data_IF_723865106227
#
_entry.id   IF_723865106227
#
_cell.length_a   1.000
_cell.length_b   1.000
_cell.length_c   1.000
_cell.angle_alpha   90.00
_cell.angle_beta   90.00
_cell.angle_gamma   90.00
#
_symmetry.space_group_name_H-M   'P 1'
#
loop_
_entity.id
_entity.type
_entity.pdbx_description
1 polymer ?
#
# COMPACT_ATOMS: atom_id res chain seq x y z
N UNK A 1 19.56 21.31 -55.74
CA UNK A 1 18.85 20.98 -55.64
C UNK A 1 18.31 21.38 -54.65
N UNK A 2 17.29 22.82 -54.98
CA UNK A 2 16.33 23.79 -53.48
C UNK A 2 14.79 22.83 -53.75
N UNK A 3 14.75 22.87 -52.23
CA UNK A 3 14.12 21.87 -51.28
C UNK A 3 12.73 23.25 -51.45
N UNK A 4 11.27 22.68 -51.86
CA UNK A 4 10.92 24.16 -52.02
C UNK A 4 10.13 24.31 -50.89
N UNK A 5 10.01 25.74 -50.32
CA UNK A 5 9.98 26.29 -49.08
C UNK A 5 8.89 25.85 -47.93
N UNK A 6 8.05 25.38 -48.36
CA UNK A 6 6.96 24.38 -47.91
C UNK A 6 7.27 23.54 -47.42
N UNK A 7 8.47 22.38 -47.97
CA UNK A 7 8.70 21.26 -47.21
C UNK A 7 9.73 21.40 -45.99
N UNK A 8 10.05 22.68 -46.03
CA UNK A 8 11.55 22.96 -44.88
C UNK A 8 10.36 23.45 -43.85
N UNK A 9 8.88 24.23 -44.25
CA UNK A 9 8.31 24.28 -43.06
C UNK A 9 7.66 23.04 -42.52
N UNK A 10 7.49 22.43 -43.20
CA UNK A 10 6.89 20.87 -43.09
C UNK A 10 7.94 19.90 -41.91
N UNK A 11 9.18 19.71 -42.79
CA UNK A 11 10.07 19.27 -41.52
C UNK A 11 10.34 20.02 -40.16
N UNK A 12 10.36 21.19 -39.87
CA UNK A 12 10.53 21.90 -38.74
C UNK A 12 9.18 21.98 -38.22
N UNK A 13 8.29 21.45 -38.64
CA UNK A 13 6.87 21.47 -37.73
C UNK A 13 7.20 20.38 -37.48
N UNK A 14 7.36 18.50 -38.36
CA UNK A 14 7.48 17.54 -38.04
C UNK A 14 8.62 17.40 -36.69
N UNK A 15 9.94 18.15 -36.56
CA UNK A 15 10.87 17.83 -36.22
C UNK A 15 10.48 18.94 -34.42
N UNK A 16 9.59 19.98 -34.51
CA UNK A 16 8.90 20.56 -33.07
C UNK A 16 8.30 19.60 -32.55
N UNK A 17 7.29 18.46 -33.35
CA UNK A 17 6.05 17.65 -32.77
C UNK A 17 6.98 16.80 -32.36
N UNK A 18 7.79 16.20 -33.02
CA UNK A 18 9.03 15.03 -32.01
C UNK A 18 9.58 15.74 -31.18
N UNK A 19 9.85 16.31 -31.11
CA UNK A 19 10.69 17.09 -29.69
C UNK A 19 9.77 17.59 -28.92
N UNK A 20 8.72 17.92 -28.76
CA UNK A 20 7.65 17.88 -27.61
C UNK A 20 6.94 16.65 -27.24
N UNK A 21 6.47 15.47 -28.08
CA UNK A 21 6.57 14.12 -27.88
C UNK A 21 7.31 13.77 -27.03
N UNK A 22 8.90 13.71 -27.12
CA UNK A 22 9.63 13.33 -26.19
C UNK A 22 9.48 13.80 -24.90
N UNK A 23 8.67 14.83 -24.79
CA UNK A 23 8.53 15.82 -23.02
C UNK A 23 7.03 15.52 -22.70
N UNK A 24 6.23 14.71 -23.55
CA UNK A 24 4.70 14.51 -23.38
C UNK A 24 4.65 12.40 -22.61
N UNK A 25 5.65 11.85 -23.39
CA UNK A 25 6.12 10.70 -22.58
C UNK A 25 6.67 11.01 -21.26
N UNK A 26 6.47 10.48 -20.41
CA UNK A 26 7.04 10.22 -19.29
C UNK A 26 8.03 9.44 -19.75
N UNK A 27 9.19 9.63 -19.87
CA UNK A 27 10.33 8.57 -19.06
C UNK A 27 10.77 8.69 -18.04
N UNK A 28 9.82 7.20 -17.45
CA UNK A 28 10.25 6.50 -16.42
C UNK A 28 11.70 6.31 -16.68
N UNK A 29 12.56 6.79 -15.83
CA UNK A 29 13.84 6.94 -15.91
C UNK A 29 14.28 5.02 -15.40
N UNK A 30 14.76 4.50 -16.07
CA UNK A 30 14.61 3.00 -15.66
C UNK A 30 16.14 3.42 -14.95
N UNK A 31 15.80 3.39 -13.71
CA UNK A 31 16.93 3.10 -12.47
C UNK A 31 17.77 1.89 -12.83
N UNK A 32 19.08 2.01 -13.25
CA UNK A 32 20.04 1.06 -13.85
C UNK A 32 21.12 1.18 -13.00
N UNK A 33 21.07 -0.13 -12.12
CA UNK A 33 22.12 -0.39 -11.09
C UNK A 33 23.77 -1.30 -11.77
N UNK A 34 24.58 -1.01 -11.18
CA UNK A 34 26.43 -1.54 -12.19
C UNK A 34 26.07 -2.39 -10.91
N UNK A 35 25.77 -4.00 -11.33
CA UNK A 35 26.50 -5.16 -10.33
C UNK A 35 27.57 -5.63 -10.32
N UNK A 36 28.18 -5.33 -9.60
CA UNK A 36 29.97 -6.42 -9.73
C UNK A 36 30.03 -7.68 -9.14
N UNK A 37 31.03 -8.59 -9.67
CA UNK A 37 30.89 -9.95 -8.57
C UNK A 37 32.55 -9.71 -8.27
N UNK A 38 32.35 -10.74 -6.84
CA UNK A 38 33.96 -10.90 -6.26
C UNK A 38 34.02 -12.34 -5.70
N UNK A 39 34.75 -13.08 -5.92
CA UNK A 39 35.23 -14.36 -6.10
C UNK A 39 35.51 -14.71 -4.77
N UNK A 40 34.80 -15.30 -3.92
CA UNK A 40 35.47 -15.93 -2.53
C UNK A 40 35.62 -17.87 -2.70
N UNK A 41 36.00 -18.86 -1.86
CA UNK A 41 36.15 -19.88 -1.76
C UNK A 41 35.63 -20.24 -0.45
N UNK A 42 34.87 -21.30 -0.52
CA UNK A 42 33.86 -21.59 0.23
C UNK A 42 33.64 -23.42 0.17
N UNK A 43 33.48 -23.65 1.25
CA UNK A 43 32.63 -25.36 1.30
C UNK A 43 31.57 -25.81 0.69
N UNK A 44 31.62 -25.78 -0.90
CA UNK A 44 30.30 -25.61 -1.30
C UNK A 44 29.48 -27.17 -1.10
N UNK A 45 28.43 -26.51 -1.08
CA UNK A 45 27.53 -27.58 -0.85
C UNK A 45 27.67 -28.83 -2.24
N UNK A 46 27.12 -30.37 -2.06
CA UNK A 46 27.26 -30.47 -3.42
C UNK A 46 25.21 -31.16 -3.47
N UNK A 47 25.15 -30.96 -5.15
CA UNK A 47 23.94 -31.38 -5.37
C UNK A 47 23.81 -31.96 -6.00
N UNK A 48 22.93 -33.18 -5.99
CA UNK A 48 22.54 -34.29 -6.46
C UNK A 48 22.03 -34.45 -7.51
N UNK A 49 21.02 -33.16 -7.51
CA UNK A 49 20.03 -32.99 -8.76
C UNK A 49 21.05 -32.33 -9.77
N UNK A 50 22.00 -31.82 -9.67
CA UNK A 50 23.04 -30.82 -10.46
C UNK A 50 24.02 -31.89 -10.84
N UNK A 51 24.54 -32.83 -10.41
CA UNK A 51 25.83 -33.42 -10.34
C UNK A 51 26.87 -32.89 -10.09
N UNK A 52 26.83 -31.52 -9.33
CA UNK A 52 27.90 -30.63 -8.85
C UNK A 52 27.54 -29.59 -7.91
N UNK A 53 28.64 -29.34 -7.06
CA UNK A 53 28.83 -27.92 -6.44
C UNK A 53 28.03 -26.85 -6.65
N UNK A 54 26.99 -26.39 -5.42
CA UNK A 54 26.76 -25.28 -5.52
C UNK A 54 27.16 -23.94 -5.36
N UNK A 55 27.69 -22.96 -6.16
CA UNK A 55 28.56 -21.73 -6.14
C UNK A 55 27.92 -20.92 -6.62
N UNK A 56 28.39 -19.88 -5.77
CA UNK A 56 28.26 -18.29 -6.10
C UNK A 56 29.64 -17.58 -5.68
N UNK A 57 29.51 -15.90 -6.34
CA UNK A 57 30.02 -15.19 -6.24
C UNK A 57 29.35 -14.14 -5.70
N UNK A 58 30.18 -13.29 -4.43
CA UNK A 58 29.23 -12.23 -3.54
C UNK A 58 29.10 -11.26 -4.62
N UNK A 59 27.90 -10.35 -4.57
CA UNK A 59 27.62 -9.57 -5.49
C UNK A 59 27.18 -8.27 -4.60
N UNK A 60 28.05 -6.94 -5.25
CA UNK A 60 27.48 -5.76 -4.54
C UNK A 60 27.28 -4.54 -6.46
N UNK A 61 26.64 -3.94 -5.81
CA UNK A 61 25.69 -2.29 -6.44
C UNK A 61 26.77 -1.54 -6.21
N UNK A 62 26.52 -0.76 -7.41
CA UNK A 62 27.53 0.57 -7.41
C UNK A 62 27.69 1.30 -5.97
N UNK A 63 26.78 1.15 -5.06
CA UNK A 63 27.14 1.90 -3.62
C UNK A 63 27.49 0.75 -2.09
N UNK A 64 28.00 -0.49 -3.12
CA UNK A 64 28.37 -1.35 -2.18
C UNK A 64 27.71 -2.55 -1.36
N UNK A 65 26.08 -2.14 -1.51
CA UNK A 65 25.61 -2.78 -0.81
C UNK A 65 25.48 -4.34 -1.32
N UNK A 66 25.13 -5.28 -0.33
CA UNK A 66 25.58 -7.13 -1.40
C UNK A 66 23.98 -7.04 -1.90
N UNK A 67 24.19 -7.59 -3.44
CA UNK A 67 23.26 -8.36 -4.31
C UNK A 67 23.00 -9.63 -4.02
N UNK A 68 21.79 -10.35 -4.27
CA UNK A 68 21.85 -11.65 -4.47
C UNK A 68 21.50 -12.42 -5.80
N UNK A 69 21.58 -13.29 -6.33
CA UNK A 69 21.39 -13.92 -6.91
C UNK A 69 20.03 -14.51 -7.68
N UNK A 70 18.82 -14.30 -8.30
CA UNK A 70 17.65 -15.11 -8.68
C UNK A 70 17.05 -16.02 -9.34
N UNK A 71 18.45 -16.02 -10.51
CA UNK A 71 18.67 -17.56 -11.27
C UNK A 71 19.58 -18.19 -11.10
N UNK A 72 19.23 -19.40 -10.67
CA UNK A 72 20.70 -20.32 -10.67
C UNK A 72 21.19 -21.39 -11.99
N UNK A 73 22.37 -21.32 -12.17
CA UNK A 73 22.83 -21.64 -13.31
C UNK A 73 22.89 -20.48 -14.46
N UNK A 74 22.75 -19.81 -14.48
CA UNK A 74 23.02 -18.53 -15.34
C UNK A 74 24.36 -17.69 -14.92
N UNK A 75 24.41 -17.01 -15.63
CA UNK A 75 26.20 -16.03 -14.83
C UNK A 75 25.21 -14.87 -14.12
N UNK A 76 26.25 -14.58 -12.85
CA UNK A 76 26.68 -13.16 -12.15
C UNK A 76 26.63 -12.16 -13.29
N UNK A 77 26.20 -11.60 -12.67
CA UNK A 77 26.35 -9.76 -13.42
C UNK A 77 28.14 -9.69 -13.23
N UNK A 78 29.04 -8.58 -13.40
CA UNK A 78 30.07 -8.11 -13.33
C UNK A 78 30.29 -7.04 -14.44
N UNK A 79 29.53 -5.67 -13.75
CA UNK A 79 29.53 -4.06 -14.40
C UNK A 79 28.89 -3.84 -15.65
N UNK A 80 28.08 -5.31 -15.95
CA UNK A 80 26.69 -4.24 -16.59
C UNK A 80 25.51 -3.26 -16.11
N UNK A 81 25.08 -2.52 -16.35
CA UNK A 81 24.01 -1.65 -16.42
C UNK A 81 22.65 -2.77 -16.04
N UNK A 82 22.04 -3.02 -14.92
CA UNK A 82 20.54 -3.90 -15.33
C UNK A 82 19.55 -2.80 -14.61
N UNK A 83 18.86 -2.90 -15.49
CA UNK A 83 17.28 -2.11 -15.21
C UNK A 83 16.64 -2.75 -14.08
N UNK A 84 16.18 -1.47 -13.05
CA UNK A 84 15.30 -2.19 -12.05
C UNK A 84 13.87 -3.03 -12.97
N UNK A 85 13.54 -3.70 -12.09
CA UNK A 85 11.81 -4.47 -12.64
C UNK A 85 11.00 -4.86 -11.57
N UNK A 86 11.39 -3.83 -10.58
CA UNK A 86 10.19 -3.87 -9.49
C UNK A 86 10.61 -4.54 -8.62
N UNK A 87 10.31 -5.21 -6.91
CA UNK A 87 10.14 -6.42 -6.39
C UNK A 87 10.34 -7.71 -6.46
N UNK A 88 10.66 -8.22 -5.39
CA UNK A 88 10.53 -9.89 -5.03
C UNK A 88 9.31 -10.02 -4.60
N UNK A 89 8.79 -11.16 -4.66
CA UNK A 89 7.70 -12.03 -3.74
C UNK A 89 8.06 -11.80 -2.44
N UNK A 90 6.98 -11.57 -1.23
CA UNK A 90 7.62 -11.67 0.11
C UNK A 90 8.15 -12.65 0.69
N UNK A 91 8.12 -13.57 0.15
CA UNK A 91 9.07 -14.67 0.80
C UNK A 91 10.03 -14.36 0.28
N UNK A 92 10.75 -14.20 -0.47
CA UNK A 92 12.05 -13.79 -1.04
C UNK A 92 12.60 -12.65 -0.36
N UNK A 93 11.86 -11.47 0.07
CA UNK A 93 11.90 -10.46 0.90
C UNK A 93 12.13 -10.89 2.27
N UNK A 94 11.31 -11.62 2.89
CA UNK A 94 11.98 -12.56 3.96
C UNK A 94 12.97 -13.05 4.39
N UNK A 95 13.20 -13.60 3.57
CA UNK A 95 14.48 -14.73 3.33
C UNK A 95 15.79 -13.55 3.74
N UNK A 96 15.64 -12.80 2.53
CA UNK A 96 16.35 -11.66 2.90
C UNK A 96 16.98 -10.85 4.30
N UNK A 97 15.69 -10.25 4.26
CA UNK A 97 15.24 -9.63 5.89
C UNK A 97 15.69 -11.06 6.90
N UNK A 98 15.44 -12.03 6.79
CA UNK A 98 15.99 -13.20 7.73
C UNK A 98 17.64 -13.49 7.61
N UNK A 99 18.09 -13.27 6.46
CA UNK A 99 19.65 -13.68 6.18
C UNK A 99 20.57 -12.64 6.36
N UNK A 100 21.92 -12.63 5.89
CA UNK A 100 22.53 -11.93 5.78
C UNK A 100 22.97 -10.62 4.66
N UNK A 101 22.60 -9.28 4.86
CA UNK A 101 23.53 -8.64 6.12
C UNK A 101 22.56 -8.21 7.07
N UNK A 102 21.11 -8.71 6.84
CA UNK A 102 20.19 -8.05 8.00
C UNK A 102 20.61 -8.85 9.45
N UNK A 103 21.13 -9.99 9.34
CA UNK A 103 21.64 -10.61 10.43
C UNK A 103 22.97 -11.12 10.18
N UNK A 104 23.51 -10.74 11.65
CA UNK A 104 25.39 -11.00 11.56
C UNK A 104 25.64 -12.44 11.45
N UNK A 105 26.86 -13.00 11.14
CA UNK A 105 27.31 -14.66 11.09
C UNK A 105 27.03 -15.08 12.64
N UNK A 106 26.88 -14.20 13.32
CA UNK A 106 27.17 -14.85 14.75
C UNK A 106 25.18 -15.10 15.14
N UNK A 107 24.84 -13.98 14.68
CA UNK A 107 23.06 -14.31 15.17
C UNK A 107 22.48 -15.09 14.02
N UNK A 108 23.31 -16.20 12.69
CA UNK A 108 23.19 -16.72 12.03
C UNK A 108 23.51 -18.28 12.28
N UNK A 109 24.39 -17.93 13.53
CA UNK A 109 25.21 -19.38 13.80
C UNK A 109 26.32 -19.96 13.45
N UNK A 110 26.95 -19.43 12.39
CA UNK A 110 28.01 -19.21 10.97
C UNK A 110 29.10 -18.19 12.01
N UNK A 111 30.64 -19.10 11.43
CA UNK A 111 31.59 -18.34 11.77
C UNK A 111 32.17 -17.20 10.95
N UNK A 112 31.70 -16.85 9.73
CA UNK A 112 32.20 -15.76 9.08
C UNK A 112 31.19 -15.21 7.94
N UNK A 113 31.31 -14.06 8.07
CA UNK A 113 30.56 -13.41 6.37
C UNK A 113 29.92 -14.35 5.17
N UNK A 114 30.77 -15.45 4.92
CA UNK A 114 31.48 -15.93 3.76
C UNK A 114 29.76 -16.87 3.70
N UNK A 115 29.84 -17.65 4.59
CA UNK A 115 28.87 -18.64 5.63
C UNK A 115 27.45 -17.98 5.11
N UNK A 116 27.50 -16.80 6.12
CA UNK A 116 26.18 -16.15 6.41
C UNK A 116 25.38 -15.92 4.64
N UNK A 117 26.17 -15.20 3.63
CA UNK A 117 25.70 -14.88 2.61
C UNK A 117 25.77 -16.22 1.77
N UNK A 118 26.43 -17.35 2.18
CA UNK A 118 26.33 -18.68 1.16
C UNK A 118 25.00 -19.34 1.69
N UNK A 119 24.54 -19.24 2.75
CA UNK A 119 23.23 -19.97 3.87
C UNK A 119 22.46 -18.95 3.43
N UNK A 120 22.13 -17.76 3.37
CA UNK A 120 20.99 -16.75 2.94
C UNK A 120 20.90 -17.15 1.14
N UNK A 121 21.76 -17.09 0.16
CA UNK A 121 21.71 -17.71 -1.06
C UNK A 121 20.85 -18.76 -1.21
N UNK A 122 21.43 -20.13 -0.72
CA UNK A 122 20.66 -21.06 -1.07
C UNK A 122 19.48 -21.14 -0.35
N UNK A 123 19.06 -20.21 0.85
CA UNK A 123 17.46 -19.88 1.40
C UNK A 123 16.74 -19.64 0.25
N UNK A 124 17.35 -18.11 -0.02
CA UNK A 124 16.86 -17.77 -1.52
C UNK A 124 16.69 -18.81 -2.44
N UNK A 125 17.15 -19.53 -2.77
CA UNK A 125 17.59 -20.54 -4.34
C UNK A 125 16.22 -21.29 -3.85
N UNK A 126 15.88 -21.60 -2.60
CA UNK A 126 14.75 -22.72 -1.73
C UNK A 126 13.47 -21.61 -2.01
N UNK A 127 13.43 -20.77 -1.35
CA UNK A 127 12.26 -19.94 -1.84
C UNK A 127 11.54 -19.64 -3.13
N UNK A 128 12.41 -19.37 -4.10
CA UNK A 128 12.30 -19.68 -5.93
C UNK A 128 12.42 -20.72 -5.83
N UNK A 129 12.14 -21.65 -5.13
CA UNK A 129 11.91 -23.21 -6.05
C UNK A 129 13.05 -24.06 -6.89
N UNK A 130 14.51 -23.84 -7.29
CA UNK A 130 15.46 -23.93 -7.58
C UNK A 130 16.35 -24.89 -7.45
N UNK A 131 16.58 -25.10 -5.90
CA UNK A 131 16.87 -26.21 -5.17
C UNK A 131 16.40 -26.00 -4.07
N UNK A 132 15.67 -27.46 -4.02
CA UNK A 132 16.14 -28.07 -2.29
C UNK A 132 16.80 -27.82 -1.21
N UNK A 133 16.97 -27.12 -0.08
CA UNK A 133 18.00 -27.34 0.71
C UNK A 133 17.97 -28.54 1.56
N UNK A 134 17.21 -29.71 1.80
CA UNK A 134 17.31 -30.71 2.00
C UNK A 134 17.53 -31.87 1.10
N UNK A 135 18.16 -31.33 0.49
CA UNK A 135 18.05 -32.64 -1.20
C UNK A 135 20.13 -32.43 -0.94
N UNK A 136 20.43 -31.22 -0.48
CA UNK A 136 21.84 -30.99 -0.40
C UNK A 136 22.98 -31.48 0.16
N UNK A 137 23.66 -31.97 -0.21
CA UNK A 137 25.10 -32.04 0.09
C UNK A 137 26.14 -31.89 1.07
N UNK A 138 25.12 -31.50 2.33
CA UNK A 138 26.29 -30.24 2.97
C UNK A 138 28.14 -30.40 3.42
N UNK A 139 28.79 -29.98 3.41
CA UNK A 139 30.47 -29.66 3.64
C UNK A 139 30.48 -29.06 5.22
N UNK A 140 29.23 -28.46 5.82
CA UNK A 140 30.13 -27.44 6.27
C UNK A 140 28.45 -27.44 7.37
N UNK A 141 28.18 -28.05 8.39
CA UNK A 141 26.64 -28.26 8.81
C UNK A 141 26.04 -27.06 9.65
N UNK A 142 27.10 -25.73 10.04
CA UNK A 142 26.37 -24.66 10.25
C UNK A 142 25.98 -23.83 9.49
N UNK A 143 26.45 -23.99 7.74
CA UNK A 143 25.67 -23.39 6.83
C UNK A 143 24.37 -24.25 6.21
N UNK A 144 24.10 -25.27 6.93
CA UNK A 144 23.11 -26.35 6.67
C UNK A 144 22.07 -25.32 7.58
N UNK A 145 22.39 -25.46 8.79
CA UNK A 145 21.45 -24.93 9.89
C UNK A 145 20.95 -23.76 9.94
N UNK A 146 21.90 -22.53 9.35
CA UNK A 146 21.45 -21.28 9.03
C UNK A 146 20.70 -21.24 7.44
N UNK A 147 20.65 -21.76 6.60
CA UNK A 147 19.77 -21.86 5.29
C UNK A 147 18.39 -22.35 6.02
N UNK A 148 18.62 -23.34 6.65
CA UNK A 148 17.13 -23.81 7.30
C UNK A 148 16.82 -22.80 8.43
N UNK A 149 17.71 -22.63 9.25
CA UNK A 149 16.59 -21.45 10.09
C UNK A 149 16.65 -20.41 8.94
N UNK A 150 16.66 -19.66 8.10
CA UNK A 150 16.60 -18.26 7.54
C UNK A 150 15.34 -18.03 6.77
N UNK A 151 15.02 -20.30 6.22
CA UNK A 151 13.89 -20.45 5.49
C UNK A 151 12.71 -20.49 6.33
N UNK A 152 12.62 -20.97 7.86
CA UNK A 152 11.65 -21.46 8.58
C UNK A 152 11.39 -20.06 9.03
N UNK A 153 12.33 -19.04 9.20
CA UNK A 153 12.07 -18.11 9.94
C UNK A 153 10.66 -16.85 8.59
N UNK A 154 11.67 -16.80 7.50
CA UNK A 154 10.72 -16.58 6.69
C UNK A 154 9.21 -17.11 5.94
N UNK A 155 9.35 -18.59 6.71
CA UNK A 155 7.68 -19.11 6.30
C UNK A 155 6.74 -18.68 7.69
N UNK A 156 7.31 -18.24 8.48
CA UNK A 156 6.69 -18.22 9.81
C UNK A 156 6.90 -16.18 9.69
N UNK A 157 7.31 -15.36 9.28
CA UNK A 157 7.41 -13.88 9.54
C UNK A 157 6.04 -14.14 8.58
N UNK A 158 4.97 -12.88 8.72
CA UNK A 158 4.06 -12.27 8.04
C UNK A 158 4.60 -11.05 7.34
N UNK A 159 5.63 -10.58 7.75
CA UNK A 159 6.00 -9.38 7.44
C UNK A 159 6.12 -9.13 5.25
N UNK A 160 5.77 -7.96 5.02
CA UNK A 160 5.44 -7.44 3.75
C UNK A 160 6.15 -6.75 2.74
N UNK A 161 6.44 -6.32 1.73
CA UNK A 161 6.90 -5.13 1.23
C UNK A 161 6.50 -4.38 1.13
N UNK A 162 5.06 -3.94 1.02
CA UNK A 162 3.85 -2.81 0.84
C UNK A 162 3.91 -1.98 2.68
N UNK A 163 3.59 -0.84 2.33
CA UNK A 163 3.89 -0.17 3.41
C UNK A 163 2.72 0.68 3.64
N UNK A 164 1.96 -0.15 5.10
CA UNK A 164 0.91 -0.01 5.47
C UNK A 164 0.63 0.95 6.78
N UNK A 165 -0.11 2.12 7.21
CA UNK A 165 -0.37 2.62 8.01
C UNK A 165 -1.98 2.76 8.61
N UNK A 166 -1.70 2.81 9.96
CA UNK A 166 -3.60 3.20 10.62
C UNK A 166 -3.44 4.55 11.96
N UNK A 167 -3.90 4.89 11.58
CA UNK A 167 -4.85 5.49 13.01
C UNK A 167 -5.21 5.32 13.89
N UNK A 168 -5.06 4.55 14.97
CA UNK A 168 -6.33 4.22 15.83
C UNK A 168 -5.88 5.29 17.31
N UNK A 169 -7.57 5.19 17.70
CA UNK A 169 -8.86 5.15 17.06
C UNK A 169 -9.12 5.65 15.47
N UNK A 170 -9.70 4.70 14.91
CA UNK A 170 -10.66 4.90 13.55
C UNK A 170 -12.09 5.39 13.29
N UNK A 171 -12.97 5.36 14.79
CA UNK A 171 -14.00 5.68 15.47
C UNK A 171 -13.65 6.90 15.45
N UNK A 172 -15.67 7.63 15.09
CA UNK A 172 -15.47 8.99 15.90
C UNK A 172 -15.69 9.27 17.07
N UNK A 173 -14.43 10.77 17.63
CA UNK A 173 -14.06 10.62 18.85
C UNK A 173 -14.51 11.82 19.26
N UNK A 174 -15.30 11.81 20.26
CA UNK A 174 -15.69 12.85 20.99
C UNK A 174 -15.16 13.60 22.39
N UNK A 175 -14.68 14.93 21.84
CA UNK A 175 -13.69 15.54 22.70
C UNK A 175 -14.53 15.80 24.13
N UNK A 176 -13.55 15.14 24.89
CA UNK A 176 -14.34 16.00 26.27
C UNK A 176 -13.45 17.36 26.90
N UNK A 177 -14.20 18.11 27.95
CA UNK A 177 -13.97 19.17 28.82
C UNK A 177 -12.25 18.96 29.63
N UNK A 178 -11.59 19.21 29.38
CA UNK A 178 -10.06 19.60 30.05
C UNK A 178 -9.76 20.81 30.71
N UNK A 179 -9.80 21.72 31.22
CA UNK A 179 -9.86 23.21 31.61
C UNK A 179 -9.98 23.50 30.77
N UNK A 180 -9.11 24.37 30.32
CA UNK A 180 -9.68 25.70 28.97
C UNK A 180 -9.84 24.70 27.40
N UNK A 181 -9.53 23.57 26.88
CA UNK A 181 -9.51 22.60 26.05
C UNK A 181 -10.59 21.65 25.86
N UNK A 182 -11.25 21.56 24.94
CA UNK A 182 -12.14 20.14 24.74
C UNK A 182 -10.72 19.22 23.96
N UNK A 183 -10.36 18.15 24.94
CA UNK A 183 -9.20 17.27 24.13
C UNK A 183 -10.21 15.56 23.93
N UNK A 184 -9.78 15.60 22.77
CA UNK A 184 -9.74 14.11 22.17
C UNK A 184 -8.98 12.72 23.09
N UNK A 185 -9.44 11.68 22.94
CA UNK A 185 -8.47 10.52 23.24
C UNK A 185 -7.29 10.37 22.52
N UNK A 186 -6.14 9.71 22.98
CA UNK A 186 -5.24 10.01 22.52
C UNK A 186 -5.08 9.18 20.88
N UNK A 187 -4.59 9.43 19.85
CA UNK A 187 -4.42 8.34 18.89
C UNK A 187 -3.09 8.21 18.87
N UNK A 188 -2.82 6.94 18.00
CA UNK A 188 -1.44 6.42 17.50
C UNK A 188 -1.41 5.59 16.65
N UNK A 189 -0.34 6.23 16.01
CA UNK A 189 -0.02 6.24 14.37
C UNK A 189 0.96 4.63 14.68
N UNK A 190 0.00 3.75 13.94
CA UNK A 190 0.44 2.21 13.55
C UNK A 190 1.36 1.80 11.98
N UNK A 191 2.12 1.35 11.54
CA UNK A 191 2.94 0.90 10.10
C UNK A 191 3.61 -0.46 10.65
N UNK A 192 3.93 -0.96 9.39
CA UNK A 192 5.31 -1.75 9.52
C UNK A 192 6.29 -1.02 8.90
N UNK A 193 6.49 0.23 8.78
CA UNK A 193 7.75 1.12 8.72
C UNK A 193 9.02 0.88 9.57
N UNK A 194 10.23 0.65 9.96
CA UNK A 194 10.62 0.96 10.97
C UNK A 194 11.77 2.08 11.46
N UNK A 195 11.23 3.05 10.53
CA UNK A 195 11.80 4.28 10.81
C UNK A 195 10.63 5.43 9.92
N UNK A 196 10.36 6.80 10.73
CA UNK A 196 9.60 7.59 9.96
C UNK A 196 9.35 8.85 10.82
N UNK A 197 8.99 9.77 10.00
CA UNK A 197 7.88 10.69 10.93
C UNK A 197 6.98 11.07 10.52
N UNK A 198 5.72 11.97 11.12
CA UNK A 198 4.15 11.55 10.51
C UNK A 198 3.72 13.06 11.42
N UNK A 199 3.06 14.08 10.55
CA UNK A 199 2.34 15.34 10.84
C UNK A 199 0.95 15.20 10.89
N UNK A 200 -0.51 15.94 11.53
CA UNK A 200 -1.47 16.06 11.55
C UNK A 200 -2.24 17.22 10.65
N UNK A 201 -2.79 16.94 9.44
CA UNK A 201 -3.93 17.96 9.19
C UNK A 201 -4.50 17.84 9.52
N UNK A 202 -5.73 19.06 9.58
CA UNK A 202 -6.77 19.13 10.43
C UNK A 202 -7.83 20.57 9.53
N UNK A 203 -8.91 19.53 8.55
CA UNK A 203 -9.76 20.66 8.10
C UNK A 203 -10.70 20.94 9.01
N UNK A 204 -11.54 22.39 8.61
CA UNK A 204 -12.83 22.80 9.59
C UNK A 204 -12.33 23.05 11.29
N UNK A 205 -10.94 22.63 11.54
CA UNK A 205 -10.56 23.33 12.56
C UNK A 205 -10.78 24.62 13.54
N UNK A 206 -11.53 25.17 14.30
CA UNK A 206 -11.76 26.12 15.18
C UNK A 206 -10.17 26.90 15.64
N UNK A 207 -10.32 27.88 15.53
CA UNK A 207 -8.66 28.83 16.11
C UNK A 207 -8.35 28.82 16.86
N UNK A 208 -7.10 28.59 16.98
CA UNK A 208 -6.62 28.44 18.09
C UNK A 208 -6.56 26.51 18.59
N UNK A 209 -7.27 25.59 17.73
CA UNK A 209 -7.10 23.94 17.70
C UNK A 209 -5.38 23.68 17.70
N UNK A 210 -5.03 22.81 18.81
CA UNK A 210 -3.56 22.63 18.82
C UNK A 210 -3.47 21.18 18.69
N UNK A 211 -2.39 20.12 18.11
CA UNK A 211 -2.21 18.82 17.92
C UNK A 211 -1.40 19.21 19.35
N UNK A 212 -0.82 17.73 20.44
CA UNK A 212 -0.27 17.95 21.28
C UNK A 212 0.24 16.30 21.47
N UNK A 213 1.60 16.16 22.48
CA UNK A 213 1.86 14.79 22.78
C UNK A 213 1.18 14.20 23.93
N UNK A 214 1.18 13.18 24.59
CA UNK A 214 0.89 12.28 26.17
C UNK A 214 0.65 13.19 27.04
N UNK A 215 1.95 14.04 26.89
CA UNK A 215 2.50 14.94 28.12
C UNK A 215 1.80 16.69 27.91
N UNK A 216 0.57 16.48 26.89
CA UNK A 216 0.12 17.91 26.06
C UNK A 216 1.26 18.80 25.61
N UNK A 217 2.80 18.40 25.61
CA UNK A 217 3.41 19.35 24.64
C UNK A 217 3.16 19.75 22.66
N UNK A 218 2.93 21.20 22.46
CA UNK A 218 2.69 21.28 21.06
C UNK A 218 3.92 20.74 20.28
N UNK A 219 3.19 20.40 18.92
CA UNK A 219 3.87 18.99 18.28
C UNK A 219 3.37 19.40 16.86
N UNK A 220 4.43 19.83 15.49
CA UNK A 220 4.04 20.11 14.11
C UNK A 220 4.48 18.70 14.37
N UNK A 221 5.73 17.75 13.91
CA UNK A 221 6.50 16.79 13.46
C UNK A 221 6.47 15.48 14.38
N UNK A 222 5.75 13.92 14.55
CA UNK A 222 5.86 13.14 15.14
C UNK A 222 6.87 12.19 15.11
N UNK A 223 7.54 11.57 16.13
CA UNK A 223 7.98 10.45 15.21
C UNK A 223 7.66 8.52 15.57
N UNK A 224 7.72 7.96 14.58
CA UNK A 224 7.13 6.48 14.86
C UNK A 224 7.05 6.18 16.41
N UNK A 225 5.76 5.97 16.91
CA UNK A 225 5.60 5.28 18.49
C UNK A 225 5.14 6.34 19.44
N UNK A 226 5.33 7.84 18.94
CA UNK A 226 5.41 9.21 19.54
C UNK A 226 3.07 8.84 19.07
N UNK A 227 2.50 9.23 20.28
CA UNK A 227 1.26 9.54 20.41
C UNK A 227 0.68 11.05 20.55
N UNK A 228 -0.34 10.86 19.68
CA UNK A 228 -1.02 12.44 19.90
C UNK A 228 -2.60 12.63 20.53
N UNK A 229 -3.02 13.76 21.12
CA UNK A 229 -3.84 14.22 21.15
C UNK A 229 -4.52 15.64 20.34
N UNK A 230 -5.93 16.10 19.98
CA UNK A 230 -6.50 17.28 19.56
C UNK A 230 -6.92 18.12 20.75
N UNK A 231 -6.36 18.86 20.97
CA UNK A 231 -7.20 20.37 21.99
C UNK A 231 -7.97 21.03 21.25
N UNK A 232 -9.18 21.50 21.60
CA UNK A 232 -9.81 22.13 20.94
C UNK A 232 -10.44 23.80 22.00
N UNK A 233 -10.04 25.06 21.93
CA UNK A 233 -10.43 25.69 23.05
C UNK A 233 -11.93 25.95 23.47
N UNK A 234 -11.93 25.81 24.71
CA UNK A 234 -13.62 25.59 25.13
C UNK A 234 -14.46 26.88 24.93
N UNK A 235 -14.03 27.75 24.30
CA UNK A 235 -14.81 28.79 23.45
C UNK A 235 -15.12 28.98 22.02
N UNK A 236 -14.62 27.66 21.17
CA UNK A 236 -15.14 27.11 20.13
C UNK A 236 -16.16 26.58 19.82
N UNK A 237 -17.20 27.14 18.81
CA UNK A 237 -18.22 26.93 18.60
C UNK A 237 -18.21 25.03 18.24
N UNK A 238 -18.94 24.15 18.75
CA UNK A 238 -19.24 22.80 18.27
C UNK A 238 -19.41 22.27 16.67
N UNK A 239 -17.96 22.15 15.97
CA UNK A 239 -18.28 21.88 15.13
C UNK A 239 -17.44 20.41 14.73
N UNK A 240 -17.71 19.76 13.31
CA UNK A 240 -16.77 18.43 12.85
C UNK A 240 -15.59 18.73 12.21
N UNK A 241 -14.51 18.53 13.40
CA UNK A 241 -13.32 18.25 13.05
C UNK A 241 -12.94 17.18 11.90
N UNK A 242 -12.23 17.29 10.96
CA UNK A 242 -11.52 16.27 10.03
C UNK A 242 -10.30 16.07 10.01
N UNK A 243 -9.43 14.94 10.02
CA UNK A 243 -8.30 14.45 10.26
C UNK A 243 -7.21 13.73 9.34
N UNK A 244 -6.49 14.12 8.58
CA UNK A 244 -5.43 13.64 7.83
C UNK A 244 -4.30 13.82 8.11
N UNK A 245 -3.46 12.41 8.80
CA UNK A 245 -2.23 12.21 9.25
C UNK A 245 -1.12 11.53 8.07
N UNK A 246 -0.31 12.32 7.77
CA UNK A 246 0.87 12.27 6.40
C UNK A 246 1.18 11.50 7.11
N UNK A 247 2.45 10.54 6.64
CA UNK A 247 3.61 10.27 7.10
C UNK A 247 4.71 10.18 6.06
N UNK A 248 5.89 10.44 6.61
CA UNK A 248 6.95 9.78 5.79
C UNK A 248 7.79 8.65 6.18
N UNK A 249 7.10 7.61 5.35
CA UNK A 249 7.84 6.02 6.52
C UNK A 249 9.12 5.77 5.20
N UNK A 250 10.06 5.02 6.14
CA UNK A 250 11.04 4.23 5.71
C UNK A 250 11.05 3.11 5.67
N UNK A 251 10.89 2.11 4.64
CA UNK A 251 11.05 0.73 4.58
C UNK A 251 12.02 0.17 3.79
N UNK A 252 12.03 -1.46 3.87
CA UNK A 252 13.13 -1.77 3.12
C UNK A 252 12.23 -2.74 2.08
N UNK A 253 12.78 -2.75 0.96
CA UNK A 253 12.13 -3.35 -0.57
C UNK A 253 13.37 -4.01 -1.18
N UNK A 254 12.82 -5.40 -1.43
CA UNK A 254 13.96 -6.27 -2.21
C UNK A 254 13.92 -6.13 -3.80
N UNK A 255 14.27 -5.02 -4.23
CA UNK A 255 14.24 -4.16 -5.33
C UNK A 255 14.98 -5.47 -6.32
N UNK A 256 14.36 -5.65 -7.77
CA UNK A 256 15.19 -6.86 -8.61
C UNK A 256 15.69 -6.02 -9.95
N UNK A 257 16.81 -6.34 -10.05
CA UNK A 257 17.54 -5.51 -11.24
C UNK A 257 17.73 -7.09 -12.35
N UNK A 258 17.31 -6.92 -13.35
CA UNK A 258 16.86 -7.36 -14.37
C UNK A 258 18.38 -8.13 -15.58
N UNK A 259 18.52 -8.93 -16.08
CA UNK A 259 19.79 -9.35 -16.44
C UNK A 259 19.54 -9.84 -18.18
N UNK A 260 19.95 -11.06 -18.86
CA UNK A 260 19.64 -10.84 -19.64
C UNK A 260 19.57 -12.58 -20.07
N UNK A 261 19.39 -12.81 -20.98
CA UNK A 261 19.31 -14.52 -21.54
C UNK A 261 20.71 -15.19 -21.33
N UNK A 262 21.31 -14.63 -20.65
CA UNK A 262 23.11 -15.35 -20.21
C UNK A 262 23.42 -14.37 -18.72
N UNK A 263 23.17 -13.55 -18.38
CA UNK A 263 23.49 -13.08 -17.38
C UNK A 263 21.79 -13.19 -16.63
N UNK A 264 22.20 -13.78 -14.78
CA UNK A 264 21.09 -14.15 -14.14
C UNK A 264 20.52 -12.06 -13.86
N UNK A 265 19.16 -12.37 -13.57
CA UNK A 265 18.53 -11.24 -12.65
C UNK A 265 19.00 -11.48 -11.20
N UNK A 266 19.16 -9.84 -10.38
CA UNK A 266 19.75 -9.44 -9.35
C UNK A 266 18.73 -9.08 -8.13
N UNK A 267 18.75 -9.56 -7.17
CA UNK A 267 18.48 -8.39 -5.86
C UNK A 267 18.63 -7.64 -4.34
N UNK A 268 18.65 -6.66 -4.64
CA UNK A 268 18.84 -5.97 -3.44
C UNK A 268 18.35 -5.40 -2.84
N UNK A 269 18.41 -5.56 -1.18
CA UNK A 269 17.60 -4.65 -0.50
C UNK A 269 17.85 -3.38 -0.26
N UNK A 270 17.44 -2.60 -0.09
CA UNK A 270 17.17 -0.75 -0.48
C UNK A 270 16.23 -0.25 0.47
N UNK A 271 16.65 0.60 1.25
CA UNK A 271 15.47 1.55 2.36
C UNK A 271 14.66 2.70 1.44
N UNK A 272 13.54 2.26 1.40
CA UNK A 272 13.04 3.33 0.73
C UNK A 272 11.99 3.98 1.33
N UNK A 273 12.05 5.80 1.02
CA UNK A 273 11.48 6.98 1.41
C UNK A 273 9.99 6.85 0.81
N UNK A 274 8.47 6.74 1.31
CA UNK A 274 7.12 6.32 1.03
C UNK A 274 6.50 7.46 1.61
N UNK A 275 6.15 8.63 1.19
CA UNK A 275 4.86 9.28 2.16
C UNK A 275 3.43 8.79 1.46
N UNK A 276 3.21 8.64 2.72
CA UNK A 276 1.61 7.69 2.91
C UNK A 276 0.99 8.38 3.91
N UNK A 277 -1.14 8.47 3.28
CA UNK A 277 -1.56 9.28 4.23
C UNK A 277 -2.50 8.61 4.73
N UNK A 278 -3.05 8.88 5.52
CA UNK A 278 -4.36 7.91 6.07
C UNK A 278 -5.69 9.08 6.82
N UNK A 279 -6.50 8.90 6.39
CA UNK A 279 -8.02 9.49 6.23
C UNK A 279 -9.10 9.19 7.13
N UNK A 280 -9.12 9.32 7.78
CA UNK A 280 -11.15 8.92 8.14
C UNK A 280 -11.77 9.12 7.49
N UNK A 281 -12.35 7.89 6.95
CA UNK A 281 -13.09 7.61 6.22
C UNK A 281 -14.22 7.43 6.88
N UNK A 282 -15.39 7.47 5.93
CA UNK A 282 -16.61 6.88 6.44
C UNK A 282 -17.30 5.94 5.94
N UNK A 283 -18.65 5.21 5.99
CA UNK A 283 -19.55 4.63 4.67
C UNK A 283 -20.80 4.61 5.00
N UNK A 284 -21.31 4.76 3.83
CA UNK A 284 -22.89 4.59 3.53
C UNK A 284 -23.87 3.62 3.50
N UNK A 285 -24.80 3.14 4.30
CA UNK A 285 -25.74 1.56 4.18
C UNK A 285 -27.03 2.98 4.08
N UNK A 286 -27.66 2.28 2.79
CA UNK A 286 -29.04 2.54 2.19
C UNK A 286 -29.57 1.41 2.39
N UNK A 287 -30.55 1.15 3.07
CA UNK A 287 -31.57 0.65 3.43
C UNK A 287 -33.20 0.86 2.82
N UNK A 288 -33.29 0.19 1.65
CA UNK A 288 -34.49 -0.35 0.71
C UNK A 288 -35.40 -1.03 1.05
N UNK A 289 -36.54 -0.71 2.15
CA UNK A 289 -37.95 -1.18 2.25
C UNK A 289 -39.02 -0.80 1.43
N UNK A 290 -40.27 -1.82 1.46
CA UNK A 290 -41.69 -0.66 1.25
C UNK A 290 -42.54 -0.51 2.20
N UNK A 291 -43.54 -0.41 1.87
CA UNK A 291 -44.41 0.33 3.35
C UNK A 291 -44.90 -0.19 4.21
N UNK A 292 -45.01 -2.10 4.41
CA UNK A 292 -44.70 -2.84 5.58
C UNK A 292 -43.32 -3.26 5.95
N UNK A 293 -42.04 -2.17 5.49
CA UNK A 293 -40.64 -2.60 6.20
C UNK A 293 -40.20 -3.77 5.54
N UNK A 294 -40.35 -4.38 4.96
CA UNK A 294 -39.88 -5.67 4.35
C UNK A 294 -38.88 -5.12 3.06
N UNK A 295 -37.59 -5.56 3.04
CA UNK A 295 -36.89 -5.40 2.48
C UNK A 295 -37.02 -5.33 0.63
N UNK A 296 -36.32 -4.13 -0.02
CA UNK A 296 -36.59 -4.57 -1.46
C UNK A 296 -35.13 -4.69 -1.86
N UNK A 297 -34.95 -5.38 -2.89
CA UNK A 297 -33.68 -5.91 -3.12
C UNK A 297 -33.67 -5.41 -5.34
N UNK A 298 -32.67 -4.83 -5.54
CA UNK A 298 -32.27 -4.48 -7.15
C UNK A 298 -32.39 -2.50 -6.85
N UNK A 299 -33.03 -1.80 -5.96
CA UNK A 299 -32.87 -0.65 -6.36
C UNK A 299 -31.77 0.11 -6.47
N UNK A 300 -31.12 0.83 -7.35
CA UNK A 300 -29.89 1.72 -7.62
C UNK A 300 -29.88 2.78 -7.14
N UNK A 301 -28.87 3.62 -6.38
CA UNK A 301 -28.74 4.52 -5.82
C UNK A 301 -27.07 5.19 -6.20
N UNK A 302 -27.50 6.44 -6.99
CA UNK A 302 -26.55 7.23 -7.08
C UNK A 302 -25.94 7.97 -5.94
N UNK A 303 -24.07 7.96 -5.58
CA UNK A 303 -23.94 8.78 -4.52
C UNK A 303 -22.98 9.65 -5.31
N UNK A 304 -22.99 10.91 -4.62
CA UNK A 304 -22.05 12.21 -4.91
C UNK A 304 -22.16 13.51 -3.87
N UNK A 305 -20.57 13.49 -3.60
CA UNK A 305 -20.28 14.16 -2.66
C UNK A 305 -20.68 16.21 -2.78
N UNK A 306 -20.17 16.52 -1.59
CA UNK A 306 -21.08 18.41 -1.74
C UNK A 306 -20.29 18.99 -2.95
N UNK A 307 -19.44 18.57 -3.63
CA UNK A 307 -18.98 19.31 -5.11
C UNK A 307 -20.16 18.74 -6.00
N UNK A 308 -20.94 17.97 -5.85
CA UNK A 308 -21.94 17.08 -7.06
C UNK A 308 -21.11 16.42 -8.06
N UNK A 309 -19.97 15.69 -7.51
CA UNK A 309 -19.31 14.81 -8.67
C UNK A 309 -19.71 13.49 -7.78
N UNK A 310 -20.12 12.77 -8.88
CA UNK A 310 -21.01 11.70 -8.66
C UNK A 310 -19.70 10.38 -7.90
N UNK A 311 -19.45 9.86 -7.15
CA UNK A 311 -18.44 8.68 -6.44
C UNK A 311 -18.97 7.48 -6.66
N UNK A 312 -20.01 6.78 -7.47
CA UNK A 312 -20.13 5.99 -7.59
C UNK A 312 -22.17 5.41 -7.63
N UNK A 313 -22.38 4.47 -7.97
CA UNK A 313 -23.51 3.65 -8.14
C UNK A 313 -23.38 2.29 -6.87
N UNK A 314 -24.26 2.15 -6.35
CA UNK A 314 -24.36 0.99 -5.36
C UNK A 314 -26.04 0.39 -5.54
N UNK A 315 -26.01 -1.03 -5.62
CA UNK A 315 -27.33 -1.54 -5.68
C UNK A 315 -27.52 -2.25 -4.03
N UNK A 316 -28.98 -1.99 -3.90
CA UNK A 316 -29.65 -2.48 -3.43
C UNK A 316 -30.06 -4.45 -3.17
N UNK A 317 -28.91 -5.14 -1.90
CA UNK A 317 -28.90 -6.50 -2.17
C UNK A 317 -29.81 -7.20 -1.76
N UNK A 318 -29.94 -8.68 -1.71
CA UNK A 318 -31.41 -9.48 -1.51
C UNK A 318 -31.67 -9.33 0.21
N UNK A 319 -31.15 -8.44 0.91
CA UNK A 319 -31.72 -8.09 2.07
C UNK A 319 -32.39 -6.72 2.26
N UNK A 320 -32.16 -6.08 1.05
CA UNK A 320 -32.51 -4.78 0.42
C UNK A 320 -31.60 -3.95 0.88
N UNK A 321 -30.27 -3.76 1.09
CA UNK A 321 -28.84 -3.01 1.65
C UNK A 321 -27.95 -2.90 0.52
N UNK A 322 -27.63 -1.38 0.45
CA UNK A 322 -26.84 -1.18 -0.33
C UNK A 322 -25.62 -0.60 0.49
N UNK A 323 -24.49 -0.49 0.10
CA UNK A 323 -23.36 -0.36 0.99
C UNK A 323 -22.76 0.52 0.12
N UNK A 324 -21.54 1.80 0.73
CA UNK A 324 -20.00 2.21 -0.15
C UNK A 324 -19.40 2.20 0.86
N UNK A 325 -18.01 1.95 1.06
CA UNK A 325 -17.32 1.76 1.77
C UNK A 325 -16.33 3.46 1.17
N UNK A 326 -15.31 3.54 2.11
CA UNK A 326 -14.11 4.41 2.16
C UNK A 326 -14.70 5.62 1.19
N UNK A 327 -15.60 6.55 1.93
CA UNK A 327 -15.87 7.73 1.78
C UNK A 327 -14.91 8.68 2.47
N UNK A 328 -14.57 9.83 2.03
CA UNK A 328 -14.02 10.65 2.88
C UNK A 328 -15.22 11.57 3.49
N UNK A 329 -14.81 12.14 4.75
CA UNK A 329 -16.15 12.56 6.04
C UNK A 329 -16.51 13.64 5.04
N UNK A 330 -18.07 13.86 5.04
CA UNK A 330 -18.22 14.81 4.20
C UNK A 330 -20.21 15.01 4.43
N UNK A 331 -20.69 15.64 3.77
CA UNK A 331 -22.01 15.81 3.26
C UNK A 331 -22.16 15.22 2.18
N UNK A 332 -22.45 13.80 1.69
CA UNK A 332 -23.34 13.08 0.43
C UNK A 332 -24.85 13.37 0.29
N UNK A 333 -25.28 13.49 -1.56
CA UNK A 333 -26.48 13.18 -1.81
C UNK A 333 -26.30 11.78 -2.23
N UNK A 334 -27.95 11.01 -1.74
CA UNK A 334 -28.02 10.37 -2.40
C UNK A 334 -29.29 9.68 -3.38
N UNK A 335 -29.07 9.75 -4.21
CA UNK A 335 -30.44 9.72 -5.35
C UNK A 335 -30.75 8.10 -5.97
N UNK A 336 -31.54 8.19 -5.90
CA UNK A 336 -32.56 6.51 -6.31
C UNK A 336 -32.60 7.05 -7.99
N UNK A 337 -31.69 6.22 -8.39
CA UNK A 337 -31.49 6.51 -10.37
C UNK A 337 -32.59 5.20 -10.99
N UNK A 338 -32.72 4.14 -10.00
CA UNK A 338 -33.30 3.02 -10.44
C UNK A 338 -34.38 2.33 -9.45
N UNK A 339 -35.78 2.17 -9.40
CA UNK A 339 -36.16 1.52 -8.77
C UNK A 339 -36.06 0.38 -8.98
N UNK A 340 -36.36 -0.80 -7.39
CA UNK A 340 -36.26 -2.16 -7.72
C UNK A 340 -37.21 -2.90 -8.85
N UNK A 341 -37.14 -4.02 -9.21
CA UNK A 341 -38.15 -4.66 -10.19
C UNK A 341 -38.83 -5.72 -9.28
N UNK A 342 -40.01 -4.95 -8.60
CA UNK A 342 -41.33 -6.37 -8.82
C UNK A 342 -42.42 -6.87 -9.15
N UNK A 343 -42.50 -7.57 -9.65
CA UNK A 343 -43.51 -8.76 -10.21
C UNK A 343 -44.93 -8.19 -9.26
N UNK A 344 -45.84 -7.52 -10.13
CA UNK A 344 -46.79 -6.51 -9.81
C UNK A 344 -48.18 -8.15 -10.43
N UNK A 345 -48.98 -8.46 -9.10
CA UNK A 345 -50.54 -8.96 -9.28
C UNK A 345 -50.97 -7.97 -9.54
N UNK A 346 -52.12 -7.74 -10.22
CA UNK A 346 -52.90 -6.63 -10.14
C UNK A 346 -54.25 -6.69 -8.78
N UNK A 347 -54.50 -5.56 -8.16
CA UNK A 347 -55.85 -5.27 -6.95
C UNK A 347 -56.03 -3.79 -7.34
N UNK A 348 -57.05 -3.29 -6.98
CA UNK A 348 -57.27 -1.97 -7.30
C UNK A 348 -58.45 -1.55 -6.20
N UNK A 349 -59.18 -0.43 -5.93
CA UNK A 349 -58.57 1.10 -5.74
C UNK A 349 -57.95 1.82 -4.36
N UNK A 350 -58.83 2.51 -3.33
CA UNK A 350 -59.54 3.76 -3.68
C UNK A 350 -60.05 5.00 -3.33
N UNK A 351 -58.82 5.49 -3.09
CA UNK A 351 -58.84 6.96 -2.46
C UNK A 351 -58.72 7.63 -1.24
N UNK A 352 -58.06 8.34 -0.02
CA UNK A 352 -57.79 9.46 -0.74
C UNK A 352 -57.12 10.62 -0.28
N UNK A 353 -56.36 11.47 -0.50
CA UNK A 353 -55.31 12.14 -0.51
C UNK A 353 -54.15 12.31 -0.26
N UNK A 354 -53.31 13.65 -1.04
CA UNK A 354 -51.97 13.80 -0.80
C UNK A 354 -51.33 14.58 0.34
N UNK A 355 -49.59 14.35 0.55
CA UNK A 355 -48.53 15.38 0.73
C UNK A 355 -47.72 15.14 -0.01
N UNK A 356 -47.05 16.27 -0.71
CA UNK A 356 -45.87 15.56 -1.34
C UNK A 356 -44.58 16.36 -0.92
N UNK A 357 -43.57 15.69 -1.45
CA UNK A 357 -42.22 15.92 -1.26
C UNK A 357 -41.44 15.79 -3.03
N UNK A 358 -40.80 16.70 -2.96
CA UNK A 358 -40.06 16.81 -5.18
C UNK A 358 -39.13 15.73 -5.02
N UNK A 359 -39.21 14.35 -5.30
CA UNK A 359 -38.36 14.02 -6.66
C UNK A 359 -38.57 15.07 -7.64
N UNK A 360 -37.50 14.94 -9.00
CA UNK A 360 -37.89 15.87 -10.11
C UNK A 360 -39.20 15.37 -11.00
N UNK A 361 -40.12 14.50 -10.27
CA UNK A 361 -41.61 14.78 -10.47
C UNK A 361 -43.05 14.70 -9.40
N UNK A 362 -42.21 14.90 -8.42
CA UNK A 362 -43.22 15.63 -7.48
C UNK A 362 -43.91 14.59 -6.26
N UNK A 363 -43.16 13.51 -6.43
CA UNK A 363 -43.68 12.11 -5.25
C UNK A 363 -42.63 12.39 -3.55
N UNK A 364 -43.43 12.30 -2.51
CA UNK A 364 -43.08 11.37 -1.61
C UNK A 364 -42.61 10.30 -1.48
N UNK A 365 -41.64 10.11 -1.32
CA UNK A 365 -40.90 8.41 -1.06
C UNK A 365 -40.91 7.71 0.91
N UNK A 366 -42.28 7.40 0.52
CA UNK A 366 -42.31 6.48 1.67
C UNK A 366 -41.42 5.65 2.26
N UNK A 367 -40.94 5.57 3.23
CA UNK A 367 -39.95 4.23 4.07
C UNK A 367 -38.38 4.04 4.05
N UNK A 368 -37.99 5.02 3.16
CA UNK A 368 -36.11 4.97 3.21
C UNK A 368 -36.00 4.95 4.93
N UNK A 369 -34.88 4.45 4.75
CA UNK A 369 -34.10 5.01 6.32
C UNK A 369 -32.59 4.69 6.13
N UNK A 370 -32.02 6.49 6.44
CA UNK A 370 -30.36 6.17 6.02
C UNK A 370 -29.94 6.11 7.79
N UNK A 371 -29.02 5.38 7.31
CA UNK A 371 -27.88 4.99 8.33
C UNK A 371 -26.28 4.91 7.96
N UNK A 372 -25.65 6.10 8.28
CA UNK A 372 -23.96 6.00 8.24
C UNK A 372 -23.40 5.15 9.42
N UNK A 373 -22.82 4.83 8.74
CA UNK A 373 -21.36 4.10 9.86
C UNK A 373 -20.32 4.43 9.36
N UNK A 374 -19.48 4.03 10.33
CA UNK A 374 -17.88 4.15 9.97
C UNK A 374 -16.93 2.64 9.25
N UNK A 375 -16.71 2.76 8.19
CA UNK A 375 -15.93 1.81 8.11
C UNK A 375 -14.30 1.53 8.07
N UNK A 376 -14.15 0.60 9.70
CA UNK A 376 -12.24 0.05 9.36
C UNK A 376 -12.13 -0.68 7.82
N UNK A 377 -11.10 0.85 7.85
CA UNK A 377 -10.34 0.51 6.02
C UNK A 377 -8.81 -0.02 6.18
N UNK A 378 -8.26 -1.35 6.13
CA UNK A 378 -7.14 -1.74 6.66
C UNK A 378 -6.97 -2.12 5.09
N UNK A 379 -5.86 -1.14 4.90
CA UNK A 379 -4.91 -1.37 3.61
C UNK A 379 -3.53 -2.31 3.69
#
# INVERSE_FOLDING_TARGET
>A
MILKRSYQTLLLFTSVILFVMSFLIPLNQASAEVINRERYQMDWAYSPQYGKDVRKELLKNASGQIAYCLVYGLKSPNGEDLPEAGKTDDVSYRVLMNGYPQKTPESLGVSNWKEAHYATQLALWNALGQISVDELQFKNAAVEKAAKNIIHAANQSQDTQDVWMNVIPTDKQEAQLNGEYFETTTYNVQTNAKKGTFHVEMNNAPQGTRIVTEQGEVKETFQLGEKFRIQVPKSSKSSELSLKVVSNLTSVHAIVYKGTSTIQDATVLLECSTEVFWKANGALKVMKVDESKKPLPGAVFEIANSNQQVMGMITADKNGIAEVGNLELGTYTVKEVKAPVVEMKNVQIKGNIEIKKISDTGKILPGVLLQSFLNETTL
#
